data_IF_834740061183
#
_entry.id   IF_834740061183
#
_cell.length_a   1.000
_cell.length_b   1.000
_cell.length_c   1.000
_cell.angle_alpha   90.00
_cell.angle_beta   90.00
_cell.angle_gamma   90.00
#
_symmetry.space_group_name_H-M   'P 1'
#
loop_
_entity.id
_entity.type
_entity.pdbx_description
1 polymer ?
#
# COMPACT_ATOMS: atom_id res chain seq x y z
N UNK A 1 -12.60 -10.30 2.01
CA UNK A 1 -12.64 -12.32 1.90
C UNK A 1 -11.04 -12.19 2.10
N UNK A 2 -10.61 -12.25 0.85
CA UNK A 2 -9.25 -12.86 0.47
C UNK A 2 -8.00 -12.29 1.32
N UNK A 3 -8.20 -11.34 1.94
CA UNK A 3 -7.65 -10.58 2.90
C UNK A 3 -7.94 -11.11 4.46
N UNK A 4 -8.83 -11.18 4.62
CA UNK A 4 -9.55 -12.04 5.62
C UNK A 4 -8.92 -13.52 6.01
N UNK A 5 -9.27 -14.57 4.87
CA UNK A 5 -8.04 -15.77 4.43
C UNK A 5 -6.98 -15.84 4.47
N UNK A 6 -6.42 -14.63 3.95
CA UNK A 6 -4.82 -14.78 4.59
C UNK A 6 -4.19 -14.81 6.09
N UNK A 7 -5.07 -13.93 6.63
CA UNK A 7 -5.01 -13.78 7.97
C UNK A 7 -5.48 -14.53 8.78
N UNK A 8 -6.28 -15.22 8.65
CA UNK A 8 -6.65 -16.60 9.53
C UNK A 8 -5.62 -17.43 9.24
N UNK A 9 -5.00 -17.82 7.46
CA UNK A 9 -4.24 -18.53 7.22
C UNK A 9 -2.83 -18.16 8.26
N UNK A 10 -2.49 -17.30 9.00
CA UNK A 10 -1.66 -17.04 9.31
C UNK A 10 -0.37 -15.76 8.56
N UNK A 11 -0.90 -15.39 7.79
CA UNK A 11 -0.51 -14.81 6.59
C UNK A 11 -0.23 -13.32 6.74
N UNK A 12 0.63 -12.46 7.29
CA UNK A 12 0.67 -10.95 7.06
C UNK A 12 0.29 -10.26 5.98
N UNK A 13 -0.47 -9.29 6.50
CA UNK A 13 -1.33 -8.14 5.16
C UNK A 13 -0.65 -6.98 5.21
N UNK A 14 -0.46 -6.50 4.67
CA UNK A 14 -0.22 -5.02 3.77
C UNK A 14 -1.38 -4.39 3.60
N UNK A 15 -1.90 -3.61 3.58
CA UNK A 15 -3.42 -2.83 2.87
C UNK A 15 -3.14 -2.01 2.83
N UNK A 16 -2.99 -1.83 1.44
CA UNK A 16 -3.09 0.39 1.04
C UNK A 16 -4.39 0.62 0.47
N UNK A 17 -5.03 1.58 1.40
CA UNK A 17 -6.80 2.08 1.70
C UNK A 17 -6.56 3.20 1.38
N UNK A 18 -6.89 3.33 0.36
CA UNK A 18 -6.96 4.75 -0.60
C UNK A 18 -8.31 5.25 -0.16
N UNK A 19 -9.32 4.45 0.21
CA UNK A 19 -10.62 5.06 0.22
C UNK A 19 -11.32 5.11 1.65
N UNK A 20 -10.39 4.45 2.83
CA UNK A 20 -10.74 4.36 4.09
C UNK A 20 -11.54 3.36 4.06
N UNK A 21 -11.93 1.93 3.39
CA UNK A 21 -12.86 0.99 3.92
C UNK A 21 -12.18 0.07 4.17
N UNK A 22 -10.78 -0.40 3.83
CA UNK A 22 -10.63 -1.32 4.37
C UNK A 22 -10.08 -1.26 6.17
N UNK A 23 -9.81 0.04 6.81
CA UNK A 23 -9.78 0.07 8.24
C UNK A 23 -11.05 -0.54 8.38
N UNK A 24 -12.35 -0.99 7.79
CA UNK A 24 -13.46 -1.59 8.62
C UNK A 24 -12.84 -2.95 8.96
N UNK A 25 -12.13 -3.55 8.91
CA UNK A 25 -10.92 -5.08 9.75
C UNK A 25 -11.14 -4.54 10.68
N UNK A 26 -11.30 -3.65 11.56
CA UNK A 26 -11.02 -2.99 12.64
C UNK A 26 -12.39 -3.43 13.35
N UNK A 27 -13.67 -3.42 12.48
CA UNK A 27 -14.83 -4.04 13.13
C UNK A 27 -15.35 -5.19 12.60
N UNK A 28 -14.42 -6.24 13.23
CA UNK A 28 -15.11 -7.30 13.40
C UNK A 28 -15.98 -7.06 14.73
N UNK A 29 -17.75 -7.23 14.53
CA UNK A 29 -18.30 -7.66 15.16
C UNK A 29 -18.37 -8.83 16.10
N UNK A 30 -17.34 -8.90 17.24
CA UNK A 30 -17.00 -9.93 18.51
C UNK A 30 -18.21 -10.67 19.10
N UNK A 31 -19.06 -9.87 19.83
CA UNK A 31 -19.77 -10.17 21.24
C UNK A 31 -21.51 -10.96 20.12
N UNK A 32 -21.38 -10.60 18.99
CA UNK A 32 -23.07 -11.19 18.10
C UNK A 32 -23.91 -10.19 18.38
N UNK A 33 -23.66 -9.03 19.20
CA UNK A 33 -25.15 -8.49 19.86
C UNK A 33 -25.10 -7.00 18.93
N UNK A 34 -26.41 -6.66 18.37
CA UNK A 34 -26.94 -5.56 18.29
C UNK A 34 -26.11 -4.34 18.30
N UNK A 35 -25.75 -3.93 20.12
CA UNK A 35 -25.56 -2.97 20.43
C UNK A 35 -23.85 -2.80 20.09
N UNK A 36 -22.73 -3.69 19.48
CA UNK A 36 -21.91 -3.11 18.60
C UNK A 36 -22.23 -2.52 17.33
N UNK A 37 -23.32 -2.21 17.03
CA UNK A 37 -23.60 -1.26 15.69
C UNK A 37 -24.08 0.16 16.11
N UNK A 38 -24.90 0.25 17.27
CA UNK A 38 -25.46 1.25 17.18
C UNK A 38 -24.30 2.34 17.71
N UNK A 39 -22.98 1.68 18.17
CA UNK A 39 -21.58 3.26 18.67
C UNK A 39 -21.39 4.04 17.22
N UNK A 40 -21.83 3.14 15.36
CA UNK A 40 -21.36 3.53 14.23
C UNK A 40 -22.65 3.96 13.89
N UNK A 41 -23.77 4.28 14.03
CA UNK A 41 -25.09 4.99 13.80
C UNK A 41 -25.75 6.04 14.30
N UNK A 42 -24.28 6.70 14.89
CA UNK A 42 -24.19 8.44 15.20
C UNK A 42 -24.98 9.05 14.54
N UNK A 43 -24.96 8.98 13.38
CA UNK A 43 -25.95 9.81 12.54
C UNK A 43 -27.43 9.75 12.14
N UNK A 44 -27.88 9.02 12.84
CA UNK A 44 -29.15 8.40 13.00
C UNK A 44 -29.57 9.00 14.32
N UNK A 45 -31.14 9.81 14.65
CA UNK A 45 -31.91 9.87 15.97
C UNK A 45 -31.85 8.34 16.88
N UNK A 46 -31.30 9.10 18.05
CA UNK A 46 -30.96 8.23 19.18
C UNK A 46 -32.52 7.00 19.06
N UNK A 47 -33.22 7.74 18.87
CA UNK A 47 -34.93 6.74 19.04
C UNK A 47 -34.75 6.07 18.24
N UNK A 48 -34.08 5.84 17.09
CA UNK A 48 -33.80 4.86 16.23
C UNK A 48 -33.19 3.48 15.67
N UNK A 49 -31.56 4.14 16.47
CA UNK A 49 -30.53 3.57 16.40
C UNK A 49 -30.67 1.91 17.14
N UNK A 50 -31.29 1.49 17.99
CA UNK A 50 -31.42 0.35 18.63
C UNK A 50 -32.19 -0.39 17.53
N UNK A 51 -33.06 0.10 17.37
CA UNK A 51 -33.91 -0.45 16.02
C UNK A 51 -32.85 -1.05 15.03
N UNK A 52 -32.48 0.14 14.21
CA UNK A 52 -31.43 0.01 12.81
C UNK A 52 -30.26 -1.21 12.95
N UNK A 53 -30.03 -1.09 14.72
CA UNK A 53 -28.89 -1.95 15.34
C UNK A 53 -29.04 -3.53 15.01
N UNK A 54 -30.61 -4.09 15.68
CA UNK A 54 -31.22 -4.96 15.50
C UNK A 54 -31.28 -5.42 13.96
N UNK A 55 -32.06 -4.94 13.11
CA UNK A 55 -31.88 -4.90 11.61
C UNK A 55 -30.46 -5.78 10.89
N UNK A 56 -29.21 -4.67 11.18
CA UNK A 56 -28.05 -4.83 10.70
C UNK A 56 -27.75 -6.14 11.61
N UNK A 57 -27.73 -6.01 12.71
CA UNK A 57 -27.36 -7.29 13.09
C UNK A 57 -28.13 -8.48 12.63
N UNK A 58 -29.62 -8.72 12.64
CA UNK A 58 -30.05 -9.63 11.62
C UNK A 58 -29.71 -10.08 10.59
N UNK A 59 -29.38 -8.86 9.44
CA UNK A 59 -29.29 -9.27 8.23
C UNK A 59 -27.71 -9.93 8.22
N UNK A 60 -26.55 -9.42 9.00
CA UNK A 60 -25.38 -10.10 8.75
C UNK A 60 -25.45 -10.86 9.25
N UNK A 61 -25.80 -11.32 10.58
CA UNK A 61 -25.99 -13.42 10.82
C UNK A 61 -26.85 -14.15 9.93
N UNK A 62 -27.88 -13.60 9.17
CA UNK A 62 -28.29 -14.17 8.07
C UNK A 62 -27.54 -14.69 7.09
N UNK A 63 -26.68 -13.35 6.73
CA UNK A 63 -25.56 -13.60 5.93
C UNK A 63 -24.53 -14.63 6.30
N UNK A 64 -24.03 -14.75 7.36
CA UNK A 64 -22.95 -15.30 7.32
C UNK A 64 -23.28 -16.95 7.89
N UNK A 65 -24.56 -16.52 8.28
CA UNK A 65 -25.28 -18.51 8.49
C UNK A 65 -25.13 -19.26 7.31
N UNK A 66 -25.53 -18.34 6.37
CA UNK A 66 -25.34 -19.44 4.66
C UNK A 66 -24.19 -19.62 4.53
N UNK A 67 -22.91 -19.47 4.70
CA UNK A 67 -21.83 -20.22 4.98
C UNK A 67 -21.19 -20.76 6.11
N UNK A 68 -21.82 -21.06 7.05
CA UNK A 68 -21.77 -21.89 8.02
C UNK A 68 -20.53 -21.25 8.46
N UNK A 69 -20.67 -19.54 8.93
CA UNK A 69 -20.09 -18.59 9.68
C UNK A 69 -20.93 -17.88 10.83
N UNK A 70 -20.10 -17.61 11.68
CA UNK A 70 -21.23 -17.23 12.98
C UNK A 70 -20.28 -15.86 13.56
N UNK A 71 -20.63 -15.44 14.78
CA UNK A 71 -19.76 -13.65 14.97
C UNK A 71 -18.17 -14.81 16.16
N UNK A 72 -18.38 -15.97 16.26
CA UNK A 72 -17.01 -16.93 16.57
C UNK A 72 -16.20 -16.73 15.96
N UNK A 73 -16.70 -16.80 14.50
CA UNK A 73 -15.85 -16.72 13.20
C UNK A 73 -15.04 -15.37 13.63
N UNK A 74 -15.86 -14.32 13.53
CA UNK A 74 -15.70 -12.82 13.81
C UNK A 74 -14.88 -12.29 14.59
N UNK A 75 -14.97 -13.15 16.27
CA UNK A 75 -14.16 -13.35 16.92
C UNK A 75 -13.11 -13.98 17.33
N UNK A 76 -13.09 -14.54 16.48
CA UNK A 76 -11.49 -15.49 16.16
C UNK A 76 -10.75 -15.16 15.13
N UNK A 77 -11.06 -14.41 14.18
CA UNK A 77 -10.48 -13.99 13.41
C UNK A 77 -9.51 -12.17 14.10
N UNK A 78 -10.62 -11.35 14.77
CA UNK A 78 -9.97 -10.54 15.99
C UNK A 78 -8.90 -10.98 16.56
N UNK A 79 -9.00 -11.83 17.42
CA UNK A 79 -8.02 -12.22 18.34
C UNK A 79 -6.99 -12.87 17.81
N UNK A 80 -7.18 -13.64 16.51
CA UNK A 80 -5.77 -13.99 15.68
C UNK A 80 -4.68 -13.29 14.60
N UNK A 81 -5.47 -12.04 14.90
CA UNK A 81 -4.90 -10.69 14.32
C UNK A 81 -4.21 -9.26 15.43
N UNK A 82 -2.72 -8.76 14.77
CA UNK A 82 -2.20 -8.12 15.30
C UNK A 82 -2.83 -6.56 14.74
N UNK A 83 -3.87 -5.93 14.85
CA UNK A 83 -4.04 -4.76 13.37
C UNK A 83 -3.41 -3.83 14.17
N UNK A 84 -2.92 -2.83 12.72
CA UNK A 84 -2.46 -1.58 12.87
C UNK A 84 -2.97 -0.81 11.83
N UNK A 85 -3.83 0.78 11.94
CA UNK A 85 -3.99 1.80 11.19
C UNK A 85 -3.07 2.38 10.97
N UNK A 86 -2.34 2.46 10.20
CA UNK A 86 -1.53 3.47 10.07
C UNK A 86 -1.61 5.23 9.10
N UNK A 87 -1.52 5.90 9.51
CA UNK A 87 -2.15 7.10 9.10
C UNK A 87 -1.11 8.09 8.61
N UNK A 88 0.05 8.48 7.41
CA UNK A 88 0.87 8.84 7.32
C UNK A 88 0.31 10.39 7.16
N UNK A 89 0.88 11.42 8.16
CA UNK A 89 0.58 12.95 8.13
C UNK A 89 -0.49 12.77 8.63
N UNK A 90 -1.24 11.98 9.76
CA UNK A 90 -2.06 12.25 10.73
C UNK A 90 -1.84 11.49 12.02
N UNK A 91 -2.56 11.73 13.25
CA UNK A 91 -2.62 11.70 14.34
C UNK A 91 -4.19 10.54 14.69
N UNK A 92 -5.02 10.74 13.39
CA UNK A 92 -5.94 9.75 13.77
C UNK A 92 -5.95 8.63 14.19
N UNK A 93 -4.92 7.90 13.25
CA UNK A 93 -4.38 6.15 13.65
C UNK A 93 -3.00 6.84 14.33
N UNK A 94 -2.44 5.08 13.80
CA UNK A 94 -0.90 5.33 13.70
C UNK A 94 0.37 6.18 13.23
N UNK A 95 1.00 7.07 13.96
CA UNK A 95 1.57 7.91 12.80
C UNK A 95 2.63 7.37 12.18
N UNK A 96 3.39 7.49 11.07
CA UNK A 96 4.29 7.16 10.17
C UNK A 96 5.49 8.04 10.27
N UNK A 97 6.68 7.70 10.79
CA UNK A 97 7.50 8.63 9.75
C UNK A 97 7.87 8.65 8.51
N UNK A 98 7.63 8.97 7.67
CA UNK A 98 7.43 8.78 6.31
C UNK A 98 8.94 9.15 5.49
N UNK A 99 9.90 9.79 5.93
CA UNK A 99 10.70 9.83 6.13
C UNK A 99 11.99 9.44 6.84
N UNK A 100 11.74 8.28 7.44
CA UNK A 100 13.04 7.48 7.79
C UNK A 100 13.56 6.46 7.22
N UNK A 101 13.28 6.31 6.14
CA UNK A 101 14.57 5.54 5.59
C UNK A 101 15.70 7.21 5.25
N UNK A 102 15.50 8.35 5.12
CA UNK A 102 16.17 9.18 5.39
C UNK A 102 17.09 9.54 6.50
N UNK A 103 16.12 9.63 7.39
CA UNK A 103 16.65 10.54 8.64
C UNK A 103 16.76 9.40 10.01
N UNK A 104 16.42 8.12 10.05
CA UNK A 104 17.08 7.17 10.95
C UNK A 104 17.35 6.41 10.56
N UNK A 105 18.87 6.02 11.41
CA UNK A 105 19.41 5.11 11.13
C UNK A 105 19.03 3.56 11.44
N UNK A 106 19.37 2.97 10.32
CA UNK A 106 19.07 1.75 10.03
C UNK A 106 20.18 0.79 9.94
N UNK A 107 19.54 -0.91 10.05
CA UNK A 107 20.56 -1.70 9.87
C UNK A 107 21.44 -2.32 8.84
N UNK A 108 20.55 -1.86 7.92
CA UNK A 108 20.89 -1.98 6.45
C UNK A 108 21.83 -1.17 5.93
N UNK A 109 22.89 0.12 6.70
CA UNK A 109 23.82 0.40 6.13
C UNK A 109 24.71 0.09 6.96
N UNK A 110 24.63 -0.49 8.14
CA UNK A 110 26.06 -1.19 8.93
C UNK A 110 26.76 -2.08 8.25
N UNK A 111 28.36 -2.27 8.73
CA UNK A 111 28.89 -3.90 8.09
C UNK A 111 28.30 -4.81 8.20
N UNK A 112 28.00 -5.01 9.54
CA UNK A 112 27.10 -6.14 10.28
C UNK A 112 25.26 -6.68 9.93
N UNK A 113 25.22 -5.39 8.29
CA UNK A 113 24.14 -6.04 7.77
C UNK A 113 23.97 -7.45 7.39
N UNK A 114 23.00 -7.99 7.93
CA UNK A 114 22.21 -9.08 7.99
C UNK A 114 22.62 -9.51 6.03
N UNK A 115 22.90 -10.81 5.82
CA UNK A 115 23.44 -10.85 4.51
C UNK A 115 22.13 -10.74 3.37
N UNK A 116 20.79 -11.02 3.69
CA UNK A 116 19.75 -10.45 3.21
C UNK A 116 19.56 -9.03 2.94
N UNK A 117 20.41 -7.98 2.79
CA UNK A 117 20.28 -6.62 2.86
C UNK A 117 21.14 -6.21 2.39
N UNK A 118 20.94 -5.93 1.17
CA UNK A 118 22.00 -5.25 0.35
C UNK A 118 22.34 -4.05 0.69
N UNK A 119 23.01 -3.28 0.22
CA UNK A 119 23.47 -2.17 0.07
C UNK A 119 22.47 -1.12 -1.14
N UNK A 120 22.17 -2.00 -2.16
CA UNK A 120 21.67 -1.18 -3.11
C UNK A 120 19.83 -1.03 -2.66
N UNK A 121 19.45 -1.94 -2.09
CA UNK A 121 18.20 -1.96 -1.56
C UNK A 121 18.40 -0.44 -0.79
N UNK A 122 19.61 -0.52 0.03
CA UNK A 122 19.20 0.56 0.90
C UNK A 122 19.53 1.89 0.39
N UNK A 123 20.39 2.22 -0.68
CA UNK A 123 20.15 3.45 -1.54
C UNK A 123 18.99 2.84 -2.52
N UNK A 124 18.40 2.06 -2.98
CA UNK A 124 16.76 2.33 -3.55
C UNK A 124 15.89 3.32 -2.34
N UNK A 125 15.61 2.61 -1.37
CA UNK A 125 14.68 3.35 -0.43
C UNK A 125 14.97 4.86 0.10
N UNK A 126 16.71 5.21 -0.10
CA UNK A 126 17.07 6.23 0.03
C UNK A 126 16.93 7.28 -0.57
N UNK A 127 17.16 6.96 -1.93
CA UNK A 127 16.85 7.86 -3.45
C UNK A 127 15.18 7.85 -2.96
N UNK A 128 14.56 7.10 -3.32
CA UNK A 128 12.95 7.70 -3.16
C UNK A 128 12.53 8.35 -1.66
N UNK A 129 13.00 8.51 -0.78
CA UNK A 129 13.01 8.93 0.21
C UNK A 129 13.95 10.96 -0.31
N UNK A 130 14.20 10.90 -1.02
CA UNK A 130 15.20 11.92 -1.38
C UNK A 130 14.42 12.12 -2.64
N UNK A 131 13.84 11.66 -3.15
CA UNK A 131 12.86 12.33 -4.62
C UNK A 131 11.73 12.72 -4.33
N UNK A 132 10.73 12.32 -2.94
CA UNK A 132 9.82 12.54 -2.31
C UNK A 132 10.26 14.03 -1.94
N UNK A 133 11.38 14.36 -0.94
CA UNK A 133 11.45 15.56 -0.68
C UNK A 133 11.68 16.46 -1.59
N UNK A 134 12.20 16.59 -2.57
CA UNK A 134 12.47 17.21 -3.55
C UNK A 134 11.16 17.50 -4.51
N UNK A 135 9.80 16.33 -4.49
CA UNK A 135 8.47 16.60 -4.83
C UNK A 135 7.52 17.43 -4.23
N UNK A 136 7.74 17.55 -2.63
CA UNK A 136 7.42 18.38 -1.81
C UNK A 136 8.03 19.81 -2.25
N UNK A 137 9.33 19.96 -2.70
CA UNK A 137 9.75 21.23 -2.83
C UNK A 137 9.42 21.97 -4.39
N UNK A 138 8.78 20.94 -4.90
CA UNK A 138 8.40 21.45 -6.31
C UNK A 138 9.72 21.19 -7.23
N UNK A 139 10.97 20.61 -6.68
CA UNK A 139 12.20 20.04 -7.80
C UNK A 139 12.18 18.81 -8.26
N UNK A 140 12.97 19.04 -9.41
CA UNK A 140 13.01 17.68 -10.17
C UNK A 140 13.61 16.44 -9.16
N UNK A 141 12.62 15.46 -8.73
CA UNK A 141 12.91 14.09 -8.53
C UNK A 141 13.67 12.91 -9.13
N UNK A 142 14.13 13.16 -10.30
CA UNK A 142 14.70 12.05 -11.28
C UNK A 142 16.34 12.14 -10.53
N UNK A 143 16.29 10.98 -10.08
CA UNK A 143 18.28 10.57 -9.39
C UNK A 143 18.65 10.57 -10.73
N UNK A 144 18.55 10.29 -12.19
CA UNK A 144 19.45 10.32 -13.07
C UNK A 144 19.65 11.56 -13.73
N UNK A 145 18.93 13.14 -13.58
CA UNK A 145 18.85 13.78 -13.94
C UNK A 145 19.26 15.23 -12.89
N UNK A 146 18.75 14.88 -11.89
CA UNK A 146 18.55 15.68 -10.65
C UNK A 146 19.94 16.19 -10.38
N UNK A 147 20.92 16.95 -10.28
CA UNK A 147 21.86 17.00 -9.76
C UNK A 147 21.88 17.32 -8.19
N UNK A 148 20.34 17.75 -7.64
CA UNK A 148 19.96 18.17 -6.15
C UNK A 148 20.00 16.89 -5.60
N UNK A 149 19.40 15.66 -6.35
CA UNK A 149 18.96 14.51 -5.94
C UNK A 149 20.24 13.79 -5.80
N UNK A 150 21.16 13.94 -6.50
CA UNK A 150 22.81 13.27 -5.93
C UNK A 150 23.16 13.98 -5.12
N UNK A 151 23.22 14.89 -5.15
CA UNK A 151 23.89 15.75 -4.19
C UNK A 151 22.93 15.50 -2.38
N UNK A 152 21.94 15.43 -2.38
CA UNK A 152 21.28 15.12 -0.90
C UNK A 152 21.41 13.73 -0.33
N UNK A 153 21.54 12.94 -1.61
CA UNK A 153 21.79 11.07 -1.56
C UNK A 153 23.18 11.24 -1.14
N UNK A 154 23.98 11.79 -1.73
CA UNK A 154 25.39 11.51 -1.00
C UNK A 154 25.57 12.32 0.41
N UNK A 155 24.87 13.44 0.68
CA UNK A 155 25.44 14.03 1.99
C UNK A 155 24.79 12.89 2.96
N UNK A 156 23.45 12.45 2.79
CA UNK A 156 22.19 11.46 3.38
C UNK A 156 23.30 9.90 3.34
N UNK A 157 23.50 9.36 2.45
CA UNK A 157 24.65 8.35 2.65
C UNK A 157 25.52 8.00 3.47
N UNK A 158 26.44 9.59 3.47
CA UNK A 158 27.46 9.14 4.51
C UNK A 158 27.04 9.76 5.69
N UNK A 159 26.31 9.84 6.32
CA UNK A 159 25.66 10.16 7.46
C UNK A 159 25.07 8.80 7.94
N UNK A 160 24.17 8.08 7.25
CA UNK A 160 23.63 6.73 7.10
C UNK A 160 24.79 5.63 7.28
N UNK A 161 25.49 5.64 6.71
CA UNK A 161 26.98 4.94 6.88
C UNK A 161 27.60 5.03 8.04
N UNK A 162 28.03 6.10 8.30
CA UNK A 162 28.00 7.00 9.77
C UNK A 162 27.70 6.22 11.32
N UNK A 163 25.83 5.45 10.51
CA UNK A 163 25.12 5.02 12.03
C UNK A 163 23.79 6.34 12.51
N UNK A 164 24.32 7.35 11.33
CA UNK A 164 23.30 8.43 11.83
C UNK A 164 22.44 8.86 11.07
N UNK A 165 21.32 9.48 11.48
CA UNK A 165 20.40 9.80 10.47
C UNK A 165 21.11 11.27 9.73
N UNK A 166 20.40 10.98 8.41
CA UNK A 166 20.52 12.15 7.65
C UNK A 166 19.39 13.27 7.87
N UNK A 167 19.09 13.72 9.22
CA UNK A 167 17.95 14.44 8.99
C UNK A 167 17.74 15.54 8.58
N UNK A 168 16.50 16.44 8.11
CA UNK A 168 16.48 17.63 7.08
C UNK A 168 17.87 18.90 7.78
N UNK A 169 17.48 19.20 8.91
CA UNK A 169 18.22 20.21 9.87
C UNK A 169 19.96 19.91 9.04
N UNK A 170 20.29 18.52 9.56
CA UNK A 170 21.83 18.11 8.91
C UNK A 170 22.09 18.29 7.66
N UNK A 171 21.03 17.94 7.03
CA UNK A 171 21.43 18.51 5.78
C UNK A 171 21.43 19.77 4.82
N UNK A 172 20.32 20.16 5.73
CA UNK A 172 20.67 21.91 5.26
C UNK A 172 21.64 22.76 5.62
N UNK A 173 22.70 21.86 7.12
CA UNK A 173 24.05 22.40 7.05
C UNK A 173 25.28 21.73 6.66
N UNK A 174 24.67 20.85 6.15
CA UNK A 174 25.51 20.11 4.90
C UNK A 174 25.58 20.68 3.29
N UNK A 175 24.46 21.55 3.05
CA UNK A 175 24.46 22.40 2.10
C UNK A 175 25.03 23.88 2.47
N UNK A 176 25.11 24.54 3.37
CA UNK A 176 25.34 25.63 3.70
C UNK A 176 27.33 25.24 4.22
N UNK A 177 27.64 24.56 4.84
CA UNK A 177 29.25 24.09 4.88
C UNK A 177 29.15 22.72 4.63
N UNK A 178 29.58 21.98 3.79
CA UNK A 178 29.68 20.52 2.45
C UNK A 178 31.00 20.00 3.46
N UNK A 179 30.86 18.96 4.07
CA UNK A 179 31.68 18.07 4.17
C UNK A 179 32.60 17.16 3.08
N UNK A 180 31.97 17.87 1.89
CA UNK A 180 32.93 16.71 0.64
C UNK A 180 33.46 18.03 -0.10
N UNK A 181 34.56 18.28 -0.87
CA UNK A 181 34.97 19.00 -1.81
C UNK A 181 34.34 18.57 -2.92
N UNK A 182 34.19 17.33 -3.12
CA UNK A 182 34.16 16.88 -4.12
C UNK A 182 32.85 15.70 -4.63
N UNK A 183 31.62 16.12 -6.07
CA UNK A 183 30.94 14.86 -6.19
C UNK A 183 30.93 14.25 -7.44
N UNK A 184 31.39 12.48 -7.17
CA UNK A 184 32.05 12.00 -8.19
C UNK A 184 33.51 12.73 -8.86
N UNK A 185 33.64 12.60 -10.46
CA UNK A 185 34.92 13.64 -10.90
C UNK A 185 34.80 15.05 -10.61
N UNK A 186 33.82 15.87 -10.17
CA UNK A 186 33.76 17.33 -10.16
C UNK A 186 34.25 17.80 -9.30
N UNK A 187 34.41 19.28 -8.99
CA UNK A 187 34.38 19.97 -7.56
C UNK A 187 33.23 20.12 -7.24
N UNK A 188 33.08 20.22 -5.81
CA UNK A 188 31.68 20.31 -5.83
C UNK A 188 30.52 22.11 -6.63
N UNK A 189 31.61 22.79 -6.35
CA UNK A 189 31.36 23.88 -6.41
C UNK A 189 30.57 24.26 -8.91
N UNK A 190 30.98 23.29 -9.02
CA UNK A 190 31.52 22.83 -10.59
C UNK A 190 30.15 22.21 -10.51
N UNK A 191 29.99 21.35 -9.27
CA UNK A 191 28.52 20.53 -9.47
C UNK A 191 27.67 21.09 -9.28
N UNK A 192 27.43 21.64 -7.98
CA UNK A 192 26.44 22.46 -7.35
C UNK A 192 26.80 23.84 -6.56
N UNK A 193 26.40 25.12 -6.70
CA UNK A 193 27.30 26.32 -7.00
C UNK A 193 26.88 26.51 -5.13
N UNK A 194 27.55 27.35 -4.50
CA UNK A 194 27.20 27.77 -3.09
C UNK A 194 25.82 28.62 -3.23
N UNK A 195 25.32 29.05 -4.12
CA UNK A 195 24.08 29.71 -4.34
C UNK A 195 22.93 28.92 -4.59
N UNK A 196 23.01 27.52 -5.20
CA UNK A 196 22.24 26.84 -5.59
C UNK A 196 21.79 26.18 -4.07
N UNK A 197 23.02 25.73 -3.44
CA UNK A 197 22.94 24.96 -2.31
C UNK A 197 22.17 25.89 -1.32
N UNK A 198 22.34 26.93 -0.84
CA UNK A 198 21.98 27.94 -0.10
C UNK A 198 20.43 28.17 -0.40
N UNK A 199 20.44 28.32 -2.05
CA UNK A 199 18.58 27.97 -2.49
C UNK A 199 17.58 26.85 -2.01
N UNK A 200 18.50 25.60 -2.20
CA UNK A 200 17.96 24.37 -1.65
C UNK A 200 18.08 24.61 -0.05
N UNK A 201 18.91 24.89 0.61
CA UNK A 201 18.84 24.46 2.12
C UNK A 201 17.75 25.39 2.60
N UNK A 202 17.30 27.12 2.32
CA UNK A 202 16.51 27.70 1.84
C UNK A 202 14.91 26.93 1.84
N UNK A 203 14.86 26.09 1.09
CA UNK A 203 14.05 25.83 0.55
C UNK A 203 13.18 24.40 1.87
N UNK A 204 14.05 23.80 1.80
CA UNK A 204 14.13 22.51 2.84
C UNK A 204 13.90 23.30 4.47
N UNK A 205 14.32 24.63 4.64
CA UNK A 205 14.16 25.45 5.98
C UNK A 205 12.78 25.79 6.07
N UNK A 206 12.01 26.06 4.79
CA UNK A 206 11.02 26.40 4.31
C UNK A 206 10.13 25.09 4.71
N UNK A 207 9.92 24.06 4.40
CA UNK A 207 9.25 22.90 4.34
C UNK A 207 9.06 22.58 6.18
N UNK A 208 10.66 21.96 6.56
CA UNK A 208 11.25 21.76 8.40
C UNK A 208 10.28 22.69 9.43
N UNK A 209 10.30 23.81 8.89
CA UNK A 209 9.78 25.10 9.70
C UNK A 209 7.79 24.89 9.46
N UNK A 210 6.97 24.18 8.22
CA UNK A 210 5.78 23.56 8.15
C UNK A 210 5.01 23.29 9.51
N UNK A 211 4.28 23.57 9.85
CA UNK A 211 3.37 22.66 11.33
C UNK A 211 2.70 21.43 10.67
N UNK A 212 2.69 21.81 9.43
CA UNK A 212 1.61 20.36 8.70
C UNK A 212 2.59 19.43 8.45
N UNK A 213 4.22 19.50 8.25
CA UNK A 213 4.85 19.09 7.88
C UNK A 213 5.80 17.85 8.68
N UNK A 214 5.86 18.45 9.98
CA UNK A 214 5.98 17.53 11.56
C UNK A 214 5.29 16.18 11.61
N UNK A 215 4.02 16.47 11.43
CA UNK A 215 3.17 15.20 11.02
C UNK A 215 3.94 13.84 10.44
N UNK A 216 5.04 14.24 9.28
CA UNK A 216 5.21 13.18 8.30
C UNK A 216 6.63 13.07 9.07
N UNK A 217 6.99 13.39 10.09
CA UNK A 217 8.07 13.04 10.80
C UNK A 217 8.05 12.40 12.21
N UNK A 218 7.18 12.37 12.00
CA UNK A 218 6.87 11.43 13.42
C UNK A 218 6.14 10.19 13.83
N UNK A 219 6.07 9.05 14.66
CA UNK A 219 5.19 7.85 14.21
C UNK A 219 6.52 6.65 14.16
N UNK A 220 5.83 5.79 13.98
CA UNK A 220 6.54 4.36 13.72
C UNK A 220 7.87 4.56 12.61
N UNK A 221 8.81 3.89 12.30
CA UNK A 221 9.59 3.65 11.12
C UNK A 221 8.59 3.45 9.90
N UNK A 222 8.45 3.98 8.72
CA UNK A 222 8.36 2.78 7.43
C UNK A 222 9.34 2.08 7.49
N UNK A 223 9.24 1.25 7.86
CA UNK A 223 10.19 -0.58 7.80
C UNK A 223 9.07 -1.88 7.94
N UNK A 224 9.03 -2.31 7.03
CA UNK A 224 8.23 -3.73 7.12
C UNK A 224 8.47 -4.56 7.73
N UNK A 225 10.27 -4.62 7.90
CA UNK A 225 10.39 -6.12 8.69
C UNK A 225 10.41 -5.83 10.67
N UNK A 226 9.81 -4.39 10.76
CA UNK A 226 9.22 -4.84 11.80
C UNK A 226 7.77 -4.38 11.75
N UNK A 227 7.08 -4.24 10.67
CA UNK A 227 5.99 -4.54 10.56
C UNK A 227 4.84 -5.56 10.66
N UNK A 228 6.03 -5.86 9.92
CA UNK A 228 6.11 -7.93 10.13
C UNK A 228 6.25 -9.04 11.00
N UNK A 229 7.19 -8.25 11.77
CA UNK A 229 7.88 -8.78 12.51
C UNK A 229 6.66 -9.60 13.53
N UNK A 230 7.58 -10.72 13.87
CA UNK A 230 6.73 -11.69 14.85
C UNK A 230 6.86 -11.40 16.12
N UNK A 231 5.79 -11.28 16.29
CA UNK A 231 4.78 -10.86 17.71
C UNK A 231 5.13 -12.32 18.78
N UNK A 232 5.21 -11.82 19.98
CA UNK A 232 5.14 -12.97 21.23
C UNK A 232 4.06 -12.95 21.81
N UNK A 233 2.55 -12.48 21.24
CA UNK A 233 1.64 -13.39 21.23
C UNK A 233 1.34 -13.69 19.97
N UNK A 234 1.92 -14.10 18.92
CA UNK A 234 1.51 -14.87 18.30
C UNK A 234 0.66 -14.82 17.34
N UNK A 235 0.06 -13.76 17.70
CA UNK A 235 -1.14 -12.87 16.51
C UNK A 235 -0.54 -12.34 14.95
N UNK A 236 -1.26 -12.63 13.86
CA UNK A 236 -0.85 -12.29 12.60
C UNK A 236 -0.98 -10.77 11.99
N UNK A 237 0.48 -10.28 11.99
CA UNK A 237 0.40 -9.05 11.33
C UNK A 237 -0.47 -8.76 10.73
N UNK A 238 -1.36 -7.67 10.49
CA UNK A 238 -2.35 -6.89 9.94
C UNK A 238 -2.05 -5.25 9.81
N UNK A 239 -1.63 -4.89 8.78
CA UNK A 239 -1.28 -3.32 8.45
C UNK A 239 -1.93 -2.85 7.41
N UNK A 240 -2.44 -1.97 7.46
CA UNK A 240 -3.32 -1.10 6.76
C UNK A 240 -2.80 0.13 6.40
N UNK A 241 -2.73 0.73 5.60
CA UNK A 241 -1.89 2.40 5.84
C UNK A 241 -2.89 2.69 4.78
N UNK A 242 -4.06 3.70 5.81
CA UNK A 242 -4.47 4.64 5.10
C UNK A 242 -4.55 5.84 4.73
N UNK A 243 -4.84 6.23 3.37
CA UNK A 243 -3.96 7.71 2.99
C UNK A 243 -5.43 8.72 2.66
N UNK A 244 -6.60 8.28 2.95
CA UNK A 244 -7.76 8.40 2.80
C UNK A 244 -8.58 10.09 2.61
N UNK A 245 -7.21 10.85 3.94
CA UNK A 245 -7.25 11.94 4.01
C UNK A 245 -6.46 12.60 3.30
N UNK A 246 -5.45 12.37 2.45
CA UNK A 246 -4.25 12.91 1.75
C UNK A 246 -5.09 13.65 0.50
N UNK A 247 -4.75 14.47 0.10
CA UNK A 247 -4.73 14.76 -1.56
C UNK A 247 -4.09 13.84 -2.59
N UNK A 248 -4.52 13.83 -4.13
CA UNK A 248 -4.01 13.17 -4.73
C UNK A 248 -2.42 12.60 -4.82
N UNK A 249 -2.15 13.81 -4.94
CA UNK A 249 -0.54 13.52 -4.84
C UNK A 249 0.45 13.14 -3.87
N UNK A 250 -0.23 14.14 -2.47
CA UNK A 250 0.79 13.31 -1.45
C UNK A 250 0.57 11.89 -1.65
N UNK A 251 -0.53 11.02 -1.62
CA UNK A 251 -0.94 10.17 -1.51
C UNK A 251 -0.29 9.11 -2.13
N UNK A 252 -0.20 9.21 -3.49
CA UNK A 252 0.63 8.67 -4.58
C UNK A 252 2.21 8.67 -4.23
N UNK A 253 2.57 9.75 -4.02
CA UNK A 253 3.35 9.78 -3.12
C UNK A 253 4.36 8.94 -2.13
N UNK A 254 3.23 9.01 -0.68
CA UNK A 254 3.70 8.67 0.28
C UNK A 254 3.27 6.45 -0.07
N UNK A 255 2.03 6.49 -1.05
CA UNK A 255 2.16 4.90 -1.42
C UNK A 255 3.32 4.07 -2.11
N UNK A 256 3.73 5.45 -2.99
CA UNK A 256 5.39 5.37 -3.36
C UNK A 256 6.48 4.97 -2.71
N UNK A 257 6.54 5.77 -1.57
CA UNK A 257 7.60 5.09 -0.77
C UNK A 257 7.15 3.86 0.34
N UNK A 258 6.23 3.96 0.55
CA UNK A 258 5.02 2.32 0.86
C UNK A 258 5.94 1.30 0.46
N UNK A 259 5.52 1.43 -1.14
CA UNK A 259 6.17 0.31 -2.32
C UNK A 259 7.60 0.21 -2.36
N UNK A 260 8.05 1.21 -1.84
CA UNK A 260 9.64 0.81 -2.51
C UNK A 260 9.85 0.13 -1.06
N UNK A 261 9.32 0.40 0.30
CA UNK A 261 10.17 -0.08 1.13
C UNK A 261 9.35 -1.71 0.95
N UNK A 262 7.66 -1.99 0.81
CA UNK A 262 7.77 -3.61 0.42
C UNK A 262 8.45 -4.24 -0.42
N UNK A 263 8.77 -3.66 -2.05
CA UNK A 263 9.69 -3.84 -2.80
C UNK A 263 11.05 -4.35 -2.03
N UNK A 264 12.09 -3.36 -1.33
CA UNK A 264 12.69 -3.47 -0.93
C UNK A 264 13.45 -4.93 0.35
N UNK A 265 11.91 -4.82 0.99
CA UNK A 265 11.80 -5.89 1.70
C UNK A 265 11.26 -7.69 1.18
N UNK A 266 10.47 -7.20 0.28
CA UNK A 266 10.70 -8.50 -0.48
C UNK A 266 12.04 -8.98 -0.71
N UNK A 267 12.83 -8.11 -1.62
CA UNK A 267 13.63 -9.12 -2.09
C UNK A 267 14.96 -9.53 -1.26
N UNK A 268 14.81 -9.09 0.15
CA UNK A 268 15.40 -9.29 1.27
C UNK A 268 15.23 -10.73 2.04
N UNK A 269 14.18 -11.12 1.35
CA UNK A 269 13.69 -12.53 1.74
C UNK A 269 14.31 -13.80 1.17
N UNK A 270 14.09 -14.72 1.61
CA UNK A 270 14.68 -15.85 1.21
C UNK A 270 13.49 -16.58 -0.09
N UNK A 271 14.08 -17.24 -0.94
CA UNK A 271 12.66 -18.06 -2.10
C UNK A 271 12.10 -18.88 -1.25
N UNK A 272 10.71 -19.14 -1.54
CA UNK A 272 9.86 -19.81 -0.84
C UNK A 272 8.93 -20.10 -2.23
N UNK A 273 8.20 -21.37 -2.04
CA UNK A 273 6.44 -21.40 -2.71
C UNK A 273 5.60 -21.33 -1.74
N UNK A 274 5.81 -21.36 -0.55
CA UNK A 274 4.87 -20.81 0.40
C UNK A 274 4.70 -19.48 0.67
N UNK A 275 3.16 -18.93 0.84
CA UNK A 275 2.76 -17.48 0.88
C UNK A 275 3.17 -16.98 2.05
N UNK A 276 4.07 -16.12 2.10
CA UNK A 276 5.06 -15.28 3.60
C UNK A 276 4.11 -14.09 3.87
N UNK A 277 3.85 -13.40 2.81
CA UNK A 277 3.18 -12.17 2.60
C UNK A 277 1.65 -11.81 2.26
N UNK A 278 1.24 -10.95 2.38
CA UNK A 278 -0.24 -10.73 1.26
C UNK A 278 0.14 -8.95 1.04
N UNK A 279 0.57 -8.66 -0.36
CA UNK A 279 0.17 -7.00 -0.15
C UNK A 279 -1.07 -6.67 -0.94
N UNK A 280 -2.04 -5.92 -0.65
CA UNK A 280 -3.49 -5.38 -0.86
C UNK A 280 -3.06 -4.10 -1.44
N UNK A 281 -4.02 -3.69 -2.94
CA UNK A 281 -3.76 -2.45 -3.11
C UNK A 281 -5.24 -2.34 -3.68
N UNK A 282 -5.86 -1.32 -2.88
CA UNK A 282 -7.65 -1.04 -2.95
C UNK A 282 -7.63 0.38 -3.68
N UNK A 283 -8.16 -0.01 -5.00
CA UNK A 283 -8.36 1.13 -5.68
C UNK A 283 -6.84 1.38 -6.64
N UNK A 284 -6.68 0.72 -7.07
CA UNK A 284 -5.08 1.07 -8.10
C UNK A 284 -5.34 2.08 -9.25
N UNK A 285 -6.39 2.54 -9.09
CA UNK A 285 -6.60 4.28 -10.26
C UNK A 285 -5.74 5.14 -10.02
N UNK A 286 -4.57 5.33 -10.89
CA UNK A 286 -4.15 6.48 -10.83
C UNK A 286 -2.30 6.34 -10.30
N UNK A 287 -2.17 5.01 -9.99
CA UNK A 287 -1.17 4.42 -9.15
C UNK A 287 -0.08 3.70 -10.18
N UNK A 288 -1.17 2.99 -11.37
CA UNK A 288 -0.22 2.54 -12.36
C UNK A 288 -1.16 2.94 -13.76
N UNK A 289 -1.06 3.74 -14.28
CA UNK A 289 -1.35 4.21 -15.42
C UNK A 289 -0.75 3.94 -16.69
N UNK A 290 -1.70 4.28 -17.85
CA UNK A 290 -0.93 3.63 -18.74
C UNK A 290 0.53 4.89 -19.06
N UNK A 291 1.22 4.32 -20.03
CA UNK A 291 2.58 5.19 -20.51
C UNK A 291 1.93 6.77 -21.51
N UNK A 292 2.48 7.92 -21.38
CA UNK A 292 3.55 8.24 -20.72
C UNK A 292 4.11 8.15 -19.33
N UNK A 293 2.95 8.64 -18.64
CA UNK A 293 2.83 8.52 -17.23
C UNK A 293 3.70 7.83 -16.36
N UNK A 294 4.41 7.98 -15.37
CA UNK A 294 5.23 7.73 -14.38
C UNK A 294 5.08 8.07 -12.98
N UNK A 295 4.11 7.80 -12.38
CA UNK A 295 3.92 8.01 -10.90
C UNK A 295 5.07 7.02 -9.97
N UNK A 296 5.56 7.38 -8.94
CA UNK A 296 6.29 6.98 -8.13
C UNK A 296 5.93 5.57 -7.73
N UNK A 297 4.71 5.05 -7.86
CA UNK A 297 3.85 3.52 -7.14
C UNK A 297 4.16 2.78 -8.40
N UNK A 298 4.46 2.88 -9.85
CA UNK A 298 4.31 2.61 -10.98
C UNK A 298 5.84 1.15 -10.79
N UNK A 299 6.80 2.05 -10.70
CA UNK A 299 8.12 1.20 -10.72
C UNK A 299 7.99 -0.17 -9.53
N UNK A 300 7.42 0.44 -8.28
CA UNK A 300 7.81 -1.10 -7.17
C UNK A 300 6.33 -2.00 -7.60
N UNK A 301 5.37 -1.83 -7.71
CA UNK A 301 3.93 -2.05 -8.02
C UNK A 301 4.15 -3.16 -9.14
N UNK A 302 5.08 -2.98 -10.54
CA UNK A 302 5.56 -3.43 -11.95
C UNK A 302 6.17 -4.62 -11.05
N UNK A 303 7.50 -4.45 -10.20
CA UNK A 303 8.38 -5.23 -9.71
C UNK A 303 8.04 -6.21 -8.85
N UNK A 304 6.53 -6.06 -7.76
CA UNK A 304 6.34 -6.69 -6.73
C UNK A 304 5.51 -7.71 -7.70
N UNK A 305 4.72 -7.26 -8.92
CA UNK A 305 4.10 -8.51 -9.69
C UNK A 305 5.17 -9.22 -10.15
N UNK A 306 5.83 -8.79 -10.38
CA UNK A 306 7.04 -9.86 -11.62
C UNK A 306 7.34 -10.68 -10.88
N UNK A 307 8.45 -10.12 -9.01
CA UNK A 307 9.19 -11.06 -8.97
C UNK A 307 8.86 -10.97 -7.66
N UNK A 308 7.64 -11.00 -6.71
CA UNK A 308 6.73 -10.98 -5.52
C UNK A 308 6.48 -12.84 -5.12
N UNK A 309 6.37 -13.21 -6.41
CA UNK A 309 5.77 -14.85 -6.32
C UNK A 309 7.34 -15.52 -6.00
N UNK A 310 8.93 -15.49 -6.72
CA UNK A 310 9.85 -16.32 -5.92
C UNK A 310 10.09 -15.83 -4.53
N UNK A 311 10.00 -15.23 -3.69
CA UNK A 311 10.10 -14.83 -2.31
C UNK A 311 8.85 -14.99 -1.50
N UNK A 312 7.84 -15.50 -2.11
CA UNK A 312 6.50 -15.97 -1.37
C UNK A 312 5.23 -14.85 -1.08
N UNK A 313 5.37 -13.68 -1.72
CA UNK A 313 4.84 -12.49 -1.97
C UNK A 313 3.72 -12.21 -2.86
N UNK A 314 2.27 -12.27 -1.67
CA UNK A 314 1.57 -11.88 -3.09
C UNK A 314 1.12 -11.00 -3.01
N UNK A 315 0.45 -10.35 -4.35
CA UNK A 315 -0.20 -8.83 -4.44
C UNK A 315 -1.47 -8.89 -4.87
N UNK A 316 -2.54 -8.20 -4.41
CA UNK A 316 -3.96 -8.16 -5.21
C UNK A 316 -4.00 -6.60 -5.41
N UNK A 317 -4.23 -6.21 -6.40
CA UNK A 317 -4.61 -4.84 -7.05
C UNK A 317 -6.08 -4.94 -7.30
N UNK A 318 -7.00 -3.88 -6.90
CA UNK A 318 -8.27 -3.94 -7.21
C UNK A 318 -8.22 -2.53 -7.86
N UNK A 319 -9.24 -2.56 -9.02
CA UNK A 319 -10.27 -1.73 -9.72
C UNK A 319 -11.45 -1.61 -9.72
N UNK A 320 -11.94 -0.51 -9.96
CA UNK A 320 -13.25 -0.44 -10.47
C UNK A 320 -13.42 0.31 -12.28
N UNK A 321 -11.92 0.52 -12.76
CA UNK A 321 -12.07 0.39 -13.85
C UNK A 321 -10.68 -0.04 -14.84
N UNK A 322 -10.70 -0.72 -15.16
CA UNK A 322 -9.59 -2.12 -15.97
C UNK A 322 -9.01 -1.10 -16.94
N UNK A 323 -9.83 -0.07 -17.64
CA UNK A 323 -9.09 0.81 -18.72
C UNK A 323 -7.94 1.60 -18.51
N UNK A 324 -7.65 2.19 -17.13
CA UNK A 324 -6.99 2.62 -16.84
C UNK A 324 -5.18 2.13 -16.00
N UNK A 325 -5.91 0.75 -16.62
CA UNK A 325 -3.88 0.02 -15.74
C UNK A 325 -2.97 -0.25 -16.45
N UNK A 326 -2.13 0.05 -16.80
CA UNK A 326 -0.51 -0.52 -17.26
C UNK A 326 -0.66 -1.86 -17.99
N UNK A 327 -0.74 -2.18 -19.81
CA UNK A 327 -1.28 -3.70 -20.10
C UNK A 327 -0.06 -4.30 -19.52
N UNK A 328 1.12 -4.22 -19.01
CA UNK A 328 2.19 -4.76 -18.33
C UNK A 328 1.54 -5.20 -17.24
N UNK A 329 1.23 -4.21 -16.25
CA UNK A 329 0.75 -5.01 -15.01
C UNK A 329 -0.12 -5.99 -15.22
N UNK A 330 -1.32 -6.11 -16.29
CA UNK A 330 -2.24 -6.55 -16.24
C UNK A 330 -1.80 -8.46 -16.80
N UNK A 331 -0.59 -8.31 -17.53
CA UNK A 331 -0.23 -9.22 -18.12
C UNK A 331 0.77 -10.18 -17.24
N UNK A 332 0.89 -9.56 -15.60
CA UNK A 332 1.72 -10.36 -15.16
C UNK A 332 0.67 -11.06 -14.02
N UNK A 333 -0.56 -10.52 -14.03
CA UNK A 333 -1.98 -11.04 -13.08
C UNK A 333 -1.60 -12.91 -13.02
N UNK A 334 -1.01 -13.57 -12.41
CA UNK A 334 -1.91 -14.91 -12.95
C UNK A 334 -2.91 -15.60 -12.35
N UNK A 335 -3.91 -14.28 -11.54
CA UNK A 335 -5.00 -14.45 -10.95
C UNK A 335 -6.15 -13.52 -11.68
N UNK A 336 -7.24 -13.62 -11.86
CA UNK A 336 -8.16 -13.13 -11.97
C UNK A 336 -9.65 -13.31 -11.49
N UNK A 337 -10.00 -11.85 -10.88
CA UNK A 337 -11.20 -12.80 -10.25
C UNK A 337 -12.18 -11.00 -10.64
N UNK A 338 -12.97 -11.16 -11.82
CA UNK A 338 -13.35 -10.41 -12.58
C UNK A 338 -15.29 -10.09 -11.53
N UNK A 339 -15.77 -9.05 -11.32
CA UNK A 339 -16.95 -8.71 -11.65
C UNK A 339 -17.68 -8.58 -12.35
N UNK A 340 -18.74 -7.65 -12.03
CA UNK A 340 -20.20 -7.42 -13.26
C UNK A 340 -19.08 -6.15 -13.67
N UNK A 341 -18.62 -6.13 -14.96
CA UNK A 341 -18.85 -5.10 -15.56
C UNK A 341 -19.65 -4.16 -16.99
N UNK A 342 -19.71 -2.68 -16.39
CA UNK A 342 -21.28 -2.30 -17.30
C UNK A 342 -20.76 -1.85 -18.96
N UNK A 343 -19.51 -1.37 -18.75
CA UNK A 343 -19.54 -1.06 -20.47
C UNK A 343 -18.50 -2.07 -21.29
N UNK A 344 -18.91 -2.26 -22.62
CA UNK A 344 -17.97 -3.23 -23.52
C UNK A 344 -17.11 -2.69 -23.94
N UNK A 345 -16.21 -1.78 -23.87
CA UNK A 345 -15.29 -1.59 -23.56
C UNK A 345 -14.57 -2.35 -22.48
N UNK A 346 -14.31 -1.94 -21.21
CA UNK A 346 -14.01 -2.34 -20.51
C UNK A 346 -13.92 -4.21 -20.41
N UNK A 347 -15.31 -4.67 -20.65
CA UNK A 347 -15.26 -6.19 -20.67
C UNK A 347 -14.35 -7.29 -21.77
N UNK A 348 -14.56 -6.28 -23.30
CA UNK A 348 -13.28 -6.32 -23.96
C UNK A 348 -11.82 -6.52 -23.52
N UNK A 349 -11.57 -5.35 -22.87
CA UNK A 349 -10.02 -5.01 -22.16
C UNK A 349 -9.59 -6.31 -20.86
N UNK A 350 -10.66 -6.49 -20.62
CA UNK A 350 -10.26 -7.53 -19.16
C UNK A 350 -10.30 -8.67 -19.77
N UNK A 351 -11.53 -9.19 -20.64
CA UNK A 351 -11.53 -10.16 -21.61
C UNK A 351 -9.96 -10.53 -22.18
N UNK A 352 -9.51 -9.80 -22.83
CA UNK A 352 -8.36 -9.85 -23.97
C UNK A 352 -7.12 -9.85 -22.94
N UNK A 353 -7.26 -9.19 -21.81
CA UNK A 353 -6.20 -9.80 -20.73
C UNK A 353 -6.07 -10.96 -19.36
N UNK A 354 -7.23 -10.75 -19.29
CA UNK A 354 -7.31 -12.73 -19.07
C UNK A 354 -6.79 -13.80 -19.74
N UNK A 355 -7.40 -13.74 -21.05
CA UNK A 355 -7.25 -14.74 -22.22
C UNK A 355 -6.29 -14.70 -22.82
N UNK A 356 -5.45 -13.87 -23.11
CA UNK A 356 -4.03 -13.42 -24.05
C UNK A 356 -4.47 -13.82 -25.63
N UNK A 357 -6.03 -13.48 -25.78
CA UNK A 357 -6.91 -13.80 -27.39
C UNK A 357 -7.01 -12.12 -27.40
N UNK A 358 -6.86 -11.58 -28.42
CA UNK A 358 -7.31 -10.42 -29.56
C UNK A 358 -8.59 -11.16 -29.66
N UNK A 359 -9.70 -9.98 -29.67
CA UNK A 359 -11.04 -10.22 -29.78
C UNK A 359 -10.79 -10.94 -31.45
N UNK A 360 -10.55 -11.55 -32.14
CA UNK A 360 -10.90 -11.86 -33.28
C UNK A 360 -11.70 -12.56 -33.55
N UNK A 361 -13.02 -12.20 -34.42
CA UNK A 361 -14.47 -12.44 -34.42
C UNK A 361 -14.67 -14.24 -34.33
N UNK A 362 -13.81 -14.97 -34.26
CA UNK A 362 -13.45 -16.41 -34.79
C UNK A 362 -13.65 -17.46 -33.67
N UNK A 363 -13.61 -16.84 -31.65
CA UNK A 363 -13.08 -17.80 -30.82
C UNK A 363 -14.42 -17.99 -29.99
N UNK A 364 -15.12 -18.67 -30.25
CA UNK A 364 -16.81 -19.29 -29.59
C UNK A 364 -17.19 -18.55 -28.09
N UNK A 365 -15.78 -19.12 -27.59
CA UNK A 365 -15.97 -18.66 -25.87
C UNK A 365 -16.15 -17.08 -25.67
N UNK A 366 -15.57 -16.84 -26.33
CA UNK A 366 -15.12 -15.26 -26.07
C UNK A 366 -16.52 -14.06 -25.41
N UNK A 367 -17.39 -14.02 -26.71
CA UNK A 367 -18.80 -13.60 -26.55
C UNK A 367 -19.50 -14.30 -25.63
N UNK A 368 -19.80 -15.47 -25.14
CA UNK A 368 -20.28 -16.28 -23.49
C UNK A 368 -19.68 -15.86 -22.62
N UNK A 369 -18.58 -15.55 -22.51
CA UNK A 369 -17.31 -15.02 -21.53
C UNK A 369 -18.02 -13.83 -20.99
N UNK A 370 -17.75 -12.45 -22.69
CA UNK A 370 -18.44 -11.54 -22.25
C UNK A 370 -20.00 -11.63 -21.75
N UNK A 371 -21.05 -12.19 -21.86
CA UNK A 371 -22.54 -11.92 -21.54
C UNK A 371 -22.34 -12.88 -20.21
N UNK A 372 -21.41 -12.87 -19.82
CA UNK A 372 -21.66 -13.62 -18.45
C UNK A 372 -21.55 -12.81 -17.22
N UNK A 373 -19.98 -11.93 -18.05
CA UNK A 373 -19.45 -10.99 -17.13
C UNK A 373 -20.33 -9.54 -16.83
N UNK A 374 -21.55 -9.20 -18.15
CA UNK A 374 -22.60 -8.64 -18.17
C UNK A 374 -23.73 -8.91 -17.00
N UNK A 375 -23.83 -9.70 -16.93
CA UNK A 375 -25.27 -10.74 -16.10
C UNK A 375 -24.77 -10.58 -14.79
N UNK A 376 -23.73 -11.15 -14.30
CA UNK A 376 -22.75 -11.22 -12.82
C UNK A 376 -23.81 -10.38 -11.85
N UNK A 377 -24.11 -10.67 -10.75
CA UNK A 377 -25.59 -10.78 -9.61
C UNK A 377 -23.88 -10.46 -8.24
N UNK A 378 -24.57 -9.39 -7.86
CA UNK A 378 -23.53 -8.91 -6.35
C UNK A 378 -22.75 -10.01 -5.48
N UNK A 379 -21.55 -10.46 -5.30
CA UNK A 379 -20.50 -11.13 -4.84
C UNK A 379 -20.65 -12.34 -5.87
N UNK A 380 -21.60 -12.21 -7.03
CA UNK A 380 -20.65 -13.13 -7.69
C UNK A 380 -19.49 -12.46 -9.34
N UNK A 381 -18.53 -13.51 -9.26
CA UNK A 381 -17.07 -13.59 -10.12
C UNK A 381 -16.51 -14.51 -10.87
N UNK A 382 -16.29 -13.99 -12.42
CA UNK A 382 -15.49 -14.68 -12.97
C UNK A 382 -13.98 -15.12 -12.32
N UNK A 383 -13.68 -16.33 -11.98
CA UNK A 383 -12.17 -16.15 -11.52
C UNK A 383 -11.64 -17.22 -12.51
N UNK A 384 -10.67 -16.65 -12.57
CA UNK A 384 -9.35 -17.48 -13.40
C UNK A 384 -8.33 -17.27 -12.88
N UNK A 385 -7.19 -18.82 -12.66
CA UNK A 385 -6.56 -19.29 -12.55
C UNK A 385 -5.35 -19.46 -13.80
N UNK A 386 -4.46 -18.53 -14.34
CA UNK A 386 -3.74 -18.66 -15.48
C UNK A 386 -3.03 -20.31 -15.68
N UNK A 387 -3.13 -21.07 -14.49
CA UNK A 387 -2.39 -22.16 -14.23
C UNK A 387 -2.91 -23.25 -14.13
N UNK A 388 -4.82 -22.86 -13.87
CA UNK A 388 -5.70 -23.98 -14.29
C UNK A 388 -6.17 -24.18 -15.68
N UNK A 389 -5.84 -25.53 -16.07
CA UNK A 389 -6.47 -26.16 -17.86
C UNK A 389 -7.54 -26.15 -17.73
N UNK A 390 -8.64 -25.74 -16.37
CA UNK A 390 -10.02 -25.68 -16.46
C UNK A 390 -10.88 -24.81 -17.28
N UNK A 391 -9.75 -23.65 -17.17
CA UNK A 391 -10.40 -22.42 -17.81
C UNK A 391 -11.33 -21.60 -16.52
N UNK A 392 -11.98 -20.40 -17.23
CA UNK A 392 -12.82 -19.85 -15.79
C UNK A 392 -13.95 -20.05 -15.52
N UNK A 393 -14.05 -19.86 -14.40
CA UNK A 393 -15.33 -20.89 -13.62
C UNK A 393 -16.14 -19.71 -12.87
N UNK A 394 -17.37 -19.73 -12.53
CA UNK A 394 -17.86 -19.01 -11.65
C UNK A 394 -17.81 -18.82 -10.33
N UNK A 395 -17.85 -17.83 -9.58
CA UNK A 395 -17.50 -18.20 -8.02
C UNK A 395 -18.24 -16.98 -6.84
N UNK A 396 -18.64 -17.55 -6.16
CA UNK A 396 -19.74 -16.60 -5.13
C UNK A 396 -18.61 -16.42 -3.95
N UNK A 397 -18.51 -15.33 -3.30
CA UNK A 397 -17.59 -14.91 -2.51
C UNK A 397 -18.98 -14.64 -0.99
N UNK A 398 -18.07 -15.33 -0.05
CA UNK A 398 -18.60 -15.19 1.31
C UNK A 398 -18.79 -13.78 1.61
N UNK A 399 -19.83 -13.59 2.29
CA UNK A 399 -19.91 -12.08 3.26
C UNK A 399 -18.49 -11.82 4.26
N UNK A 400 -18.25 -11.07 4.41
CA UNK A 400 -17.03 -10.40 5.74
C UNK A 400 -17.46 -10.45 6.73
N UNK A 401 -16.33 -11.17 7.33
CA UNK A 401 -16.44 -11.13 9.06
C UNK A 401 -16.25 -9.97 9.54
N UNK A 402 -15.50 -8.75 8.75
CA UNK A 402 -15.09 -7.61 9.47
C UNK A 402 -16.32 -6.82 8.85
N UNK A 403 -17.47 -5.91 9.82
CA UNK A 403 -18.57 -4.73 8.92
C UNK A 403 -18.01 -4.01 8.18
N UNK A 404 -18.20 -3.95 6.57
CA UNK A 404 -18.18 -2.88 6.06
C UNK A 404 -18.86 -1.82 5.83
N UNK A 405 -18.92 -1.15 6.60
CA UNK A 405 -20.20 0.36 7.05
C UNK A 405 -19.31 1.48 5.69
N UNK A 406 -18.67 1.64 5.39
CA UNK A 406 -18.18 2.54 4.06
C UNK A 406 -17.06 3.43 5.19
N UNK A 407 -16.33 4.54 4.67
CA UNK A 407 -15.19 4.76 5.01
C UNK A 407 -14.59 5.23 6.82
N UNK A 408 -13.59 4.54 6.86
CA UNK A 408 -13.74 5.52 8.48
C UNK A 408 -13.17 6.93 8.67
N UNK A 409 -14.25 7.58 9.75
CA UNK A 409 -13.83 8.80 9.77
C UNK A 409 -12.50 9.40 10.60
N UNK A 410 -11.85 10.11 10.97
CA UNK A 410 -10.87 10.17 11.27
C UNK A 410 -10.97 10.14 13.09
N UNK A 411 -12.67 10.42 13.43
CA UNK A 411 -13.24 10.24 14.68
C UNK A 411 -12.85 8.77 15.12
N UNK A 412 -13.26 7.85 14.11
CA UNK A 412 -13.81 6.49 14.55
C UNK A 412 -12.14 5.89 14.66
N UNK A 413 -11.40 6.30 13.81
CA UNK A 413 -9.98 5.35 13.53
C UNK A 413 -8.98 5.69 15.27
N UNK A 414 -9.43 7.23 15.58
CA UNK A 414 -9.31 7.52 17.09
C UNK A 414 -10.08 6.99 18.17
N UNK A 415 -11.12 6.55 18.13
CA UNK A 415 -12.13 5.42 18.89
C UNK A 415 -11.43 4.14 19.35
N UNK A 416 -10.47 3.91 18.54
CA UNK A 416 -10.05 2.75 17.98
C UNK A 416 -8.60 2.21 17.98
N UNK A 417 -7.77 3.63 18.52
CA UNK A 417 -6.76 3.68 18.76
C UNK A 417 -6.59 3.08 20.60
#
# INVERSE_FOLDING_TARGET
VLMEEALRAGVPVLALDVKGDLANLALACREGDAREYEAFLSEHPASRRGHLAEELHAQRSAALALWKLDASDARSLDQSIALRILTPGSTAGESVHVLSALERPHARWTVDAPASHSLTEAREALSAAVSMVLRLLDRDPDPARSREHVLLSTLAERHLRAGAGATLDVLIRDLLDPPLAHVGALELDAFVTANERAQLAAALNALLASPTFASWRTGASLALDEWFAPREDRRTPAVIVSVAHMDDDARVNVLGLVLEEALAWTRAQSGTSALRALIVVDEVFGLVPPHPAEPPTRRPIVSLMKQGRAFGVGMILATQNPMDLDYRTLSNAGLWAIGRLQTDADRARVIEGMTGAKLTRKKSAVPALTDTVKELRQRWFVWRNAHDPAGPHLARVRDTLSWLRGPMTSADLRARR
#
